data_IF_359819332427
#
_entry.id   IF_359819332427
#
_cell.length_a   1.000
_cell.length_b   1.000
_cell.length_c   1.000
_cell.angle_alpha   90.00
_cell.angle_beta   90.00
_cell.angle_gamma   90.00
#
_symmetry.space_group_name_H-M   'P 1'
#
loop_
_entity.id
_entity.type
_entity.pdbx_description
1 polymer ?
#
# COMPACT_ATOMS: atom_id res chain seq x y z
N UNK A 1 -1.71 -50.16 20.86
CA UNK A 1 -1.82 -48.40 21.22
C UNK A 1 -1.48 -47.88 20.00
N UNK A 2 -2.82 -47.43 19.25
CA UNK A 2 -2.55 -46.34 17.60
C UNK A 2 -1.71 -45.46 17.94
N UNK A 3 -0.70 -45.11 17.14
CA UNK A 3 -0.39 -43.46 17.24
C UNK A 3 -0.99 -43.07 15.61
N UNK A 4 -1.60 -42.16 15.28
CA UNK A 4 -1.76 -41.17 14.27
C UNK A 4 -0.52 -40.17 14.09
N UNK A 5 0.14 -40.50 12.46
CA UNK A 5 0.57 -39.37 11.96
C UNK A 5 -0.21 -38.34 11.49
N UNK A 6 -0.55 -37.03 11.96
CA UNK A 6 -0.98 -35.98 11.06
C UNK A 6 -0.27 -35.21 10.06
N UNK A 7 0.38 -35.44 8.54
CA UNK A 7 1.09 -34.88 7.64
C UNK A 7 0.12 -33.63 6.96
N UNK A 8 -0.90 -33.65 7.69
CA UNK A 8 -1.95 -32.09 7.02
C UNK A 8 -1.57 -30.99 7.48
N UNK A 9 -1.08 -30.98 9.12
CA UNK A 9 -0.73 -29.86 9.75
C UNK A 9 0.35 -28.97 9.32
N UNK A 10 -0.11 -27.68 8.23
CA UNK A 10 1.38 -27.09 7.55
C UNK A 10 1.08 -26.64 5.94
N UNK A 11 0.08 -27.67 5.43
CA UNK A 11 -0.06 -28.18 3.74
C UNK A 11 -1.20 -27.18 3.70
N UNK A 12 -2.18 -27.05 4.27
CA UNK A 12 -3.55 -26.50 4.14
C UNK A 12 -3.92 -24.91 5.11
N UNK A 13 -4.54 -24.34 4.85
CA UNK A 13 -5.22 -23.17 5.46
C UNK A 13 -6.72 -23.34 5.79
N UNK A 14 -7.31 -22.91 6.97
CA UNK A 14 -8.90 -23.69 7.16
C UNK A 14 -9.06 -22.13 7.15
N UNK A 15 -10.45 -22.15 6.14
CA UNK A 15 -11.00 -20.92 5.96
C UNK A 15 -12.57 -21.40 6.15
N UNK A 16 -13.31 -20.28 6.78
CA UNK A 16 -14.75 -20.31 7.26
C UNK A 16 -15.29 -20.29 6.13
N UNK A 17 -16.03 -21.36 6.20
CA UNK A 17 -17.13 -21.26 5.58
C UNK A 17 -18.76 -20.24 5.10
N UNK A 18 -18.66 -19.56 6.36
CA UNK A 18 -19.39 -18.40 5.66
C UNK A 18 -18.69 -17.26 4.86
N UNK A 19 -17.14 -16.99 5.68
CA UNK A 19 -16.64 -16.20 4.25
C UNK A 19 -16.86 -16.16 2.69
N UNK A 20 -16.37 -17.92 2.60
CA UNK A 20 -16.83 -18.29 0.96
C UNK A 20 -18.40 -17.82 0.86
N UNK A 21 -19.12 -18.47 1.40
CA UNK A 21 -20.70 -18.01 1.26
C UNK A 21 -21.14 -16.57 0.98
N UNK A 22 -20.23 -15.26 1.37
CA UNK A 22 -20.70 -14.28 1.83
C UNK A 22 -20.64 -13.24 0.25
N UNK A 23 -21.64 -13.35 -0.08
CA UNK A 23 -22.21 -13.05 -1.25
C UNK A 23 -21.80 -11.45 -1.36
N UNK A 24 -22.00 -10.19 -0.51
CA UNK A 24 -21.60 -8.87 -0.63
C UNK A 24 -20.03 -9.05 -0.04
N UNK A 25 -19.50 -9.87 -0.59
CA UNK A 25 -17.85 -9.48 -0.54
C UNK A 25 -17.33 -9.65 -1.97
N UNK A 26 -16.82 -9.14 -2.79
CA UNK A 26 -15.90 -9.29 -3.97
C UNK A 26 -15.05 -10.51 -3.70
N UNK A 27 -15.44 -11.06 -4.64
CA UNK A 27 -14.21 -12.78 -5.06
C UNK A 27 -12.47 -12.24 -4.61
N UNK A 28 -12.23 -11.30 -4.85
CA UNK A 28 -10.78 -10.07 -4.76
C UNK A 28 -10.60 -10.30 -3.70
N UNK A 29 -11.76 -9.82 -2.48
CA UNK A 29 -11.86 -9.69 -1.16
C UNK A 29 -11.50 -10.55 -0.20
N UNK A 30 -12.48 -11.76 -0.88
CA UNK A 30 -12.14 -13.39 -0.23
C UNK A 30 -11.01 -13.95 -0.86
N UNK A 31 -10.21 -13.56 -1.54
CA UNK A 31 -9.09 -14.00 -2.07
C UNK A 31 -8.11 -13.45 -1.69
N UNK A 32 -8.15 -12.07 -1.13
CA UNK A 32 -6.95 -11.28 -0.25
C UNK A 32 -6.97 -11.80 1.13
N UNK A 33 -8.09 -12.72 1.69
CA UNK A 33 -8.50 -12.65 3.09
C UNK A 33 -7.29 -14.28 2.93
N UNK A 34 -7.85 -15.37 1.70
CA UNK A 34 -7.02 -16.46 1.89
C UNK A 34 -5.86 -16.52 1.39
N UNK A 35 -5.18 -15.54 1.29
CA UNK A 35 -3.88 -15.17 0.96
C UNK A 35 -3.25 -14.51 2.20
N UNK A 36 -3.69 -13.60 3.17
CA UNK A 36 -3.34 -13.24 4.52
C UNK A 36 -3.58 -14.29 5.61
N UNK A 37 -4.39 -15.21 5.28
CA UNK A 37 -4.68 -16.68 6.27
C UNK A 37 -3.63 -17.63 6.34
N UNK A 38 -2.56 -17.38 4.78
CA UNK A 38 -2.04 -18.58 5.09
C UNK A 38 -0.36 -18.23 5.65
N UNK A 39 -0.79 -16.85 5.33
CA UNK A 39 0.86 -16.88 5.92
C UNK A 39 0.91 -16.94 7.71
N UNK A 40 2.26 -16.63 7.62
CA UNK A 40 2.75 -17.25 9.43
C UNK A 40 2.40 -15.73 10.30
N UNK A 41 1.78 -16.35 11.77
CA UNK A 41 1.82 -15.87 12.08
C UNK A 41 2.72 -14.54 12.52
N UNK A 42 2.79 -13.12 12.80
CA UNK A 42 3.53 -12.05 12.81
C UNK A 42 4.31 -11.73 11.71
N UNK A 43 3.63 -12.21 10.51
CA UNK A 43 4.30 -11.86 9.10
C UNK A 43 4.16 -10.38 8.84
N UNK A 44 5.52 -9.72 8.76
CA UNK A 44 5.60 -8.14 8.52
C UNK A 44 5.69 -8.18 6.57
N UNK A 45 4.70 -7.52 6.20
CA UNK A 45 4.74 -7.21 4.27
C UNK A 45 4.79 -5.69 4.01
N UNK A 46 5.10 -5.59 3.09
CA UNK A 46 5.26 -4.07 2.10
C UNK A 46 3.63 -4.82 1.45
N UNK A 47 2.91 -3.57 1.32
CA UNK A 47 1.42 -3.65 0.20
C UNK A 47 1.97 -3.51 -1.22
N UNK A 48 3.28 -2.80 -1.42
CA UNK A 48 3.31 -2.65 -2.61
C UNK A 48 3.71 -3.77 -2.98
N UNK A 49 4.79 -4.45 -2.25
CA UNK A 49 5.26 -6.22 -2.84
C UNK A 49 4.12 -7.20 -3.04
N UNK A 50 3.05 -7.10 -1.82
CA UNK A 50 2.36 -8.36 -1.85
C UNK A 50 1.24 -7.73 -2.81
N UNK A 51 0.81 -6.36 -3.07
CA UNK A 51 0.04 -6.37 -4.16
C UNK A 51 0.58 -7.01 -5.39
N UNK A 52 1.90 -6.17 -5.87
CA UNK A 52 2.62 -7.10 -6.90
C UNK A 52 2.68 -8.56 -7.13
N UNK A 53 2.84 -9.18 -6.30
CA UNK A 53 2.95 -10.78 -6.09
C UNK A 53 1.48 -11.20 -6.34
N UNK A 54 0.37 -10.33 -5.72
CA UNK A 54 -0.54 -10.95 -6.39
C UNK A 54 -1.51 -10.15 -7.80
N UNK A 55 -0.42 -9.81 -8.33
CA UNK A 55 -0.84 -9.21 -10.01
C UNK A 55 -2.05 -7.78 -9.45
N UNK A 56 -2.07 -7.30 -8.96
CA UNK A 56 -2.90 -6.28 -8.53
C UNK A 56 -2.42 -5.14 -8.17
N UNK A 57 -3.31 -4.04 -8.60
CA UNK A 57 -2.67 -2.23 -8.13
C UNK A 57 -2.56 -2.13 -6.37
N UNK A 58 -1.72 -1.36 -6.12
CA UNK A 58 -1.83 -1.07 -4.53
C UNK A 58 -2.92 -0.49 -4.08
N UNK A 59 -3.83 0.23 -5.06
CA UNK A 59 -5.11 1.27 -4.61
C UNK A 59 -6.05 0.23 -4.62
N UNK A 60 -6.06 -1.11 -5.72
CA UNK A 60 -6.93 -2.34 -5.47
C UNK A 60 -7.06 -3.03 -4.11
N UNK A 61 -5.75 -3.27 -3.99
CA UNK A 61 -5.45 -3.99 -2.10
C UNK A 61 -6.36 -3.04 -1.05
N UNK A 62 -6.33 -1.82 -1.34
CA UNK A 62 -6.27 -1.01 -0.57
C UNK A 62 -8.09 -0.98 -0.20
N UNK A 63 -8.28 -1.02 -1.47
CA UNK A 63 -10.04 -1.08 -1.30
C UNK A 63 -10.67 -2.42 -1.07
N UNK A 64 -10.06 -3.94 -1.57
CA UNK A 64 -10.62 -4.37 -1.12
C UNK A 64 -10.33 -5.44 0.66
N UNK A 65 -9.23 -4.44 1.16
CA UNK A 65 -8.84 -4.64 2.38
C UNK A 65 -9.88 -3.86 3.13
N UNK A 66 -10.41 -2.70 2.39
CA UNK A 66 -11.38 -1.89 3.74
C UNK A 66 -12.40 -2.63 3.47
N UNK A 67 -13.55 -3.17 2.35
CA UNK A 67 -14.32 -3.95 2.50
C UNK A 67 -14.10 -5.13 3.93
N UNK A 68 -13.34 -5.85 3.77
CA UNK A 68 -13.47 -7.00 4.51
C UNK A 68 -13.28 -6.24 5.67
N UNK A 69 -12.25 -5.15 6.26
CA UNK A 69 -12.59 -4.55 7.51
C UNK A 69 -14.03 -3.77 7.94
N UNK A 70 -14.45 -3.62 6.95
CA UNK A 70 -16.10 -3.18 7.03
C UNK A 70 -16.75 -4.26 7.29
N UNK A 71 -16.68 -5.52 6.81
CA UNK A 71 -17.83 -6.46 6.77
C UNK A 71 -17.33 -7.00 8.56
N UNK A 72 -15.86 -6.91 9.25
CA UNK A 72 -15.69 -7.21 10.06
C UNK A 72 -14.48 -8.89 9.59
N UNK A 73 -14.25 -8.83 9.26
CA UNK A 73 -13.32 -9.78 8.72
C UNK A 73 -11.76 -9.91 8.69
N UNK A 74 -11.49 -8.53 9.26
CA UNK A 74 -9.97 -8.21 8.97
C UNK A 74 -10.42 -6.75 10.30
N UNK A 75 -9.46 -7.08 11.30
CA UNK A 75 -9.74 -5.71 12.26
C UNK A 75 -7.85 -5.32 12.01
N UNK A 76 -7.84 -3.95 11.60
CA UNK A 76 -6.69 -3.05 11.41
C UNK A 76 -6.87 -2.18 12.61
N UNK A 77 -5.19 -2.18 13.02
CA UNK A 77 -4.90 -1.43 14.52
C UNK A 77 -3.92 -0.24 14.28
N UNK A 78 -4.09 0.74 14.31
CA UNK A 78 -3.54 1.69 13.71
C UNK A 78 -2.51 2.47 15.43
N UNK A 79 -1.43 2.34 15.45
CA UNK A 79 -0.80 2.71 16.29
C UNK A 79 -0.49 4.21 16.53
N UNK A 80 -0.50 4.76 16.91
CA UNK A 80 -0.37 6.40 17.33
C UNK A 80 0.36 6.56 18.16
N UNK A 81 1.50 7.20 17.60
CA UNK A 81 2.98 7.93 18.33
C UNK A 81 2.60 9.08 18.93
N UNK A 82 3.38 9.38 19.76
CA UNK A 82 3.13 10.33 20.71
C UNK A 82 3.68 11.50 19.30
N UNK A 83 5.30 10.65 18.70
CA UNK A 83 5.77 12.00 17.96
C UNK A 83 5.42 12.36 16.42
N UNK A 84 3.93 12.21 16.36
CA UNK A 84 3.02 12.33 15.00
C UNK A 84 3.82 11.17 13.70
N UNK A 85 3.91 10.47 14.09
CA UNK A 85 4.82 9.38 12.90
C UNK A 85 3.77 8.18 12.59
N UNK A 86 3.45 8.04 11.41
CA UNK A 86 2.56 7.05 10.54
C UNK A 86 3.76 5.87 10.91
N UNK A 87 2.87 5.11 11.52
CA UNK A 87 3.42 3.28 11.96
C UNK A 87 3.05 2.47 11.16
N UNK A 88 3.45 1.52 10.94
CA UNK A 88 2.90 0.25 10.47
C UNK A 88 1.42 -0.42 10.89
N UNK A 89 0.59 -0.67 10.10
CA UNK A 89 -0.28 -1.18 10.45
C UNK A 89 -0.17 -2.58 10.78
N UNK A 90 -1.16 -3.02 11.94
CA UNK A 90 -1.14 -4.85 12.20
C UNK A 90 -2.55 -4.92 12.26
N UNK A 91 -2.43 -6.35 11.46
CA UNK A 91 -3.73 -6.53 10.41
C UNK A 91 -4.07 -8.27 11.35
N UNK A 92 -5.38 -8.03 12.10
CA UNK A 92 -5.53 -9.24 13.02
C UNK A 92 -6.99 -9.71 12.06
N UNK A 93 -6.62 -10.82 11.52
CA UNK A 93 -8.03 -12.09 10.65
C UNK A 93 -8.62 -12.62 11.47
N UNK A 94 -9.71 -12.24 11.86
CA UNK A 94 -11.05 -13.19 12.52
C UNK A 94 -11.48 -14.14 11.75
N UNK A 95 -11.60 -15.27 12.80
CA UNK A 95 -12.62 -16.57 12.15
C UNK A 95 -13.86 -16.54 11.85
N UNK A 96 -14.33 -15.63 12.44
CA UNK A 96 -16.27 -14.80 12.96
C UNK A 96 -16.12 -13.60 12.23
N UNK A 97 -16.92 -12.95 11.79
CA UNK A 97 -16.92 -11.46 11.57
C UNK A 97 -17.09 -10.41 12.60
N UNK A 98 -16.26 -9.60 12.94
CA UNK A 98 -16.53 -9.25 14.27
C UNK A 98 -16.82 -7.55 13.38
N UNK A 99 -18.14 -7.06 13.63
CA UNK A 99 -18.42 -5.73 13.33
C UNK A 99 -18.17 -4.59 14.65
N UNK A 100 -16.62 -4.24 14.22
CA UNK A 100 -16.42 -2.97 14.92
C UNK A 100 -17.43 -1.48 14.80
N UNK A 101 -18.28 -1.27 16.09
CA UNK A 101 -19.61 -1.03 16.04
C UNK A 101 -18.73 0.48 16.82
N UNK A 102 -18.05 1.08 17.07
CA UNK A 102 -16.84 2.18 17.33
C UNK A 102 -16.47 2.98 16.01
N UNK A 103 -16.02 1.92 14.95
CA UNK A 103 -15.91 2.34 14.23
C UNK A 103 -16.75 3.07 12.82
N UNK A 104 -18.13 2.19 13.18
CA UNK A 104 -18.93 2.75 12.14
C UNK A 104 -19.78 3.94 12.84
N UNK A 105 -19.92 4.32 13.95
CA UNK A 105 -20.12 5.50 14.46
C UNK A 105 -19.67 6.54 14.06
N UNK A 106 -18.14 6.78 14.13
CA UNK A 106 -17.51 7.62 13.30
C UNK A 106 -17.96 8.33 12.19
N UNK A 107 -18.30 7.27 11.05
CA UNK A 107 -18.36 7.13 10.12
C UNK A 107 -20.17 7.75 9.50
N UNK A 108 -20.92 7.55 10.53
CA UNK A 108 -22.65 7.82 10.73
C UNK A 108 -22.56 9.25 11.29
N UNK A 109 -22.11 9.71 12.30
CA UNK A 109 -22.00 10.61 12.92
C UNK A 109 -21.66 12.33 12.21
N UNK A 110 -20.97 12.07 10.89
CA UNK A 110 -21.20 13.00 9.70
C UNK A 110 -22.65 13.20 9.38
N UNK A 111 -23.24 13.53 9.91
CA UNK A 111 -24.53 14.35 9.81
C UNK A 111 -23.87 15.38 8.82
N UNK A 112 -24.58 15.15 7.47
CA UNK A 112 -24.76 16.29 6.49
C UNK A 112 -23.57 18.04 6.60
N UNK A 113 -22.46 17.80 7.33
CA UNK A 113 -21.63 18.94 6.77
C UNK A 113 -21.85 19.13 5.36
N UNK A 114 -22.93 20.08 4.57
CA UNK A 114 -22.84 20.36 3.45
C UNK A 114 -21.31 21.10 2.88
N UNK A 115 -21.19 20.03 2.08
CA UNK A 115 -19.92 19.78 1.50
C UNK A 115 -19.84 21.61 0.95
N UNK A 116 -19.48 22.31 1.04
CA UNK A 116 -19.08 23.61 0.96
C UNK A 116 -17.90 23.32 -0.03
N UNK A 117 -18.04 23.00 -1.69
CA UNK A 117 -17.39 22.76 -2.58
C UNK A 117 -16.54 24.34 -2.59
N UNK A 118 -15.03 24.17 -2.02
CA UNK A 118 -14.21 25.63 -2.48
C UNK A 118 -14.78 26.00 -3.88
N UNK A 119 -15.79 27.27 -3.97
CA UNK A 119 -15.72 27.71 -5.11
C UNK A 119 -14.68 28.52 -5.56
N UNK A 120 -13.95 27.59 -6.66
CA UNK A 120 -12.96 28.25 -7.01
C UNK A 120 -12.83 29.86 -7.80
N UNK A 121 -12.99 30.77 -6.98
CA UNK A 121 -13.03 32.30 -7.38
C UNK A 121 -11.78 32.52 -8.61
N UNK A 122 -12.30 32.72 -9.44
CA UNK A 122 -11.46 33.34 -10.86
C UNK A 122 -10.41 33.98 -10.30
N UNK A 123 -8.81 33.61 -10.49
CA UNK A 123 -7.92 35.07 -10.24
C UNK A 123 -7.91 36.01 -11.32
N UNK A 124 -8.25 37.27 -10.82
CA UNK A 124 -8.03 38.02 -11.85
C UNK A 124 -6.69 38.38 -12.18
N UNK A 125 -6.27 38.40 -12.95
CA UNK A 125 -4.72 39.29 -13.19
C UNK A 125 -4.75 40.25 -13.35
N UNK A 126 -4.93 41.00 -11.87
CA UNK A 126 -4.69 42.51 -11.99
C UNK A 126 -3.21 42.72 -12.57
N UNK A 127 -3.51 43.64 -13.32
CA UNK A 127 -1.80 43.94 -13.94
C UNK A 127 -1.38 45.04 -13.16
N UNK A 128 -0.72 44.42 -11.82
CA UNK A 128 -0.02 45.20 -11.14
C UNK A 128 1.23 45.38 -11.99
N UNK A 129 1.47 46.45 -12.98
CA UNK A 129 2.66 47.11 -13.47
C UNK A 129 3.76 47.48 -12.26
N UNK A 130 5.03 47.20 -12.42
CA UNK A 130 5.77 47.37 -11.72
C UNK A 130 6.02 46.72 -10.09
N UNK A 131 6.48 45.50 -9.99
CA UNK A 131 7.18 44.88 -8.80
C UNK A 131 8.08 43.75 -9.51
N UNK A 132 9.38 43.67 -9.63
CA UNK A 132 10.27 42.03 -9.82
C UNK A 132 9.84 41.42 -8.98
N UNK A 133 8.34 40.21 -8.88
CA UNK A 133 8.23 39.42 -7.91
C UNK A 133 9.36 38.23 -8.34
N UNK A 134 10.75 37.97 -7.55
CA UNK A 134 11.60 37.00 -7.74
C UNK A 134 10.92 35.66 -7.42
N UNK A 135 10.56 35.06 -8.49
CA UNK A 135 10.52 33.48 -8.45
C UNK A 135 10.87 32.99 -7.41
N UNK A 136 10.69 31.91 -6.26
CA UNK A 136 11.67 31.48 -5.89
C UNK A 136 11.56 30.29 -6.65
N UNK A 137 12.25 29.72 -7.39
CA UNK A 137 12.98 28.47 -8.13
C UNK A 137 13.65 27.98 -7.11
N UNK A 138 12.81 26.65 -6.31
CA UNK A 138 13.78 25.86 -6.23
C UNK A 138 14.40 25.02 -6.77
N UNK A 139 15.36 25.98 -7.10
CA UNK A 139 16.77 25.25 -8.24
C UNK A 139 17.75 24.01 -7.60
N UNK A 140 17.12 23.20 -6.42
CA UNK A 140 17.45 22.32 -5.80
C UNK A 140 16.47 21.01 -6.68
N UNK A 141 15.59 21.27 -7.36
CA UNK A 141 15.20 20.21 -7.82
C UNK A 141 15.43 19.67 -9.04
N UNK A 142 16.05 20.98 -9.98
CA UNK A 142 16.68 20.41 -11.52
C UNK A 142 18.24 19.91 -10.78
N UNK A 143 18.88 19.82 -10.12
CA UNK A 143 19.92 19.08 -9.77
C UNK A 143 19.90 17.67 -9.59
N UNK A 144 19.19 17.45 -8.53
CA UNK A 144 18.80 16.26 -8.36
C UNK A 144 18.64 15.23 -9.71
N UNK A 145 17.89 15.66 -10.60
CA UNK A 145 17.57 15.07 -12.14
C UNK A 145 18.66 14.66 -12.82
N UNK A 146 20.11 16.25 -12.60
CA UNK A 146 21.36 16.40 -13.36
C UNK A 146 22.16 14.89 -13.22
N UNK A 147 22.33 14.69 -11.68
CA UNK A 147 22.76 13.33 -10.77
C UNK A 147 22.16 12.53 -11.03
N UNK A 148 21.30 12.25 -11.29
CA UNK A 148 20.90 10.67 -11.36
C UNK A 148 20.66 10.68 -12.84
N UNK A 149 21.02 11.27 -14.37
CA UNK A 149 21.15 11.05 -15.41
C UNK A 149 22.34 10.89 -16.09
N UNK A 150 23.48 11.43 -15.26
CA UNK A 150 25.09 11.30 -15.01
C UNK A 150 25.37 9.90 -14.66
N UNK A 151 24.53 9.59 -13.63
CA UNK A 151 25.05 8.81 -12.91
C UNK A 151 25.05 7.50 -13.80
N UNK A 152 23.30 7.30 -14.47
CA UNK A 152 23.02 6.16 -15.34
C UNK A 152 24.51 6.32 -16.50
N UNK A 153 24.52 7.13 -16.95
CA UNK A 153 26.28 7.07 -18.08
C UNK A 153 26.99 6.69 -17.63
N UNK A 154 27.48 6.69 -16.61
CA UNK A 154 28.56 6.15 -16.04
C UNK A 154 28.28 4.91 -15.98
N UNK A 155 27.46 4.33 -15.67
CA UNK A 155 27.38 3.18 -15.41
C UNK A 155 27.34 2.00 -16.31
N UNK A 156 27.06 2.83 -17.86
CA UNK A 156 26.85 2.34 -19.48
C UNK A 156 28.19 2.12 -19.92
N UNK A 157 28.85 3.17 -19.48
CA UNK A 157 30.30 3.50 -19.83
C UNK A 157 31.32 2.58 -19.41
N UNK A 158 31.37 2.19 -18.27
CA UNK A 158 32.57 1.17 -17.72
C UNK A 158 31.99 -0.53 -17.90
N UNK A 159 30.98 -1.00 -18.53
CA UNK A 159 30.47 -2.02 -18.89
C UNK A 159 31.44 -2.35 -20.44
N UNK A 160 31.28 -1.35 -20.98
CA UNK A 160 31.85 -1.20 -22.44
C UNK A 160 33.66 -1.43 -22.16
N UNK A 161 34.27 -0.96 -21.28
CA UNK A 161 35.50 -0.68 -21.23
C UNK A 161 36.22 -1.99 -20.43
N UNK A 162 35.25 -3.37 -20.09
CA UNK A 162 35.91 -4.43 -19.32
C UNK A 162 35.80 -5.49 -20.88
N UNK A 163 35.56 -5.42 -21.82
CA UNK A 163 35.22 -6.09 -23.07
C UNK A 163 36.07 -5.95 -24.29
N UNK A 164 37.28 -4.91 -23.68
CA UNK A 164 38.27 -4.66 -25.21
C UNK A 164 39.55 -5.39 -24.54
N UNK A 165 40.26 -6.26 -24.28
CA UNK A 165 41.71 -6.56 -23.70
C UNK A 165 41.70 -8.05 -24.84
N UNK A 166 42.32 -8.02 -25.93
CA UNK A 166 42.49 -9.79 -25.90
C UNK A 166 43.76 -9.60 -25.51
N UNK A 167 44.39 -10.84 -24.71
CA UNK A 167 45.57 -11.33 -24.60
C UNK A 167 46.61 -11.40 -25.28
N UNK A 168 47.71 -11.08 -25.23
CA UNK A 168 48.99 -11.57 -26.14
C UNK A 168 49.36 -12.53 -25.58
N UNK A 169 48.82 -14.18 -27.28
CA UNK A 169 49.53 -15.13 -26.35
C UNK A 169 51.24 -15.50 -26.66
N UNK A 170 51.43 -16.04 -25.89
CA UNK A 170 52.80 -16.97 -25.55
C UNK A 170 52.29 -17.72 -26.00
#
# INVERSE_FOLDING_TARGET
MNKIHNHIKGNFTMIPNELIRHIALSDRARFLYVVLAQKPQEWDFFTKELSNSLGMHPDTFRKYRDELSDSGWITIEEQKTQNCQFKTKIYHINATPEINTEKNLVKTSNQQKERILPSRKNTTAVKNGHGKNHSLNNTNYKQKKNINKNNSKFLENNKNSIRQNPNPRQ
#
